data_IF_806416924639
#
_entry.id   IF_806416924639
#
_cell.length_a   1.000
_cell.length_b   1.000
_cell.length_c   1.000
_cell.angle_alpha   90.00
_cell.angle_beta   90.00
_cell.angle_gamma   90.00
#
_symmetry.space_group_name_H-M   'P 1'
#
loop_
_entity.id
_entity.type
_entity.pdbx_description
1 polymer ?
#
# COMPACT_ATOMS: atom_id res chain seq x y z
N UNK A 1 13.90 23.91 -21.41
CA UNK A 1 14.92 23.15 -20.36
C UNK A 1 16.00 23.64 -20.83
N UNK A 2 17.16 24.15 -20.68
CA UNK A 2 18.75 24.32 -21.59
C UNK A 2 19.34 22.83 -21.78
N UNK A 3 18.93 21.71 -21.18
CA UNK A 3 19.57 20.10 -20.89
C UNK A 3 19.10 19.36 -21.81
N UNK A 4 19.51 19.29 -23.11
CA UNK A 4 19.01 18.34 -24.32
C UNK A 4 19.19 16.62 -23.42
N UNK A 5 19.59 16.71 -22.19
CA UNK A 5 19.63 15.26 -21.97
C UNK A 5 18.56 14.80 -20.37
N UNK A 6 18.17 14.12 -20.73
CA UNK A 6 17.24 13.66 -19.33
C UNK A 6 17.67 12.34 -18.97
N UNK A 7 17.62 12.36 -17.79
CA UNK A 7 18.13 11.07 -17.00
C UNK A 7 17.21 9.97 -16.43
N UNK A 8 17.31 9.02 -16.86
CA UNK A 8 15.84 7.94 -16.42
C UNK A 8 16.62 6.95 -15.69
N UNK A 9 15.93 6.67 -14.23
CA UNK A 9 15.84 5.65 -13.77
C UNK A 9 14.41 4.74 -13.51
N UNK A 10 14.30 3.68 -12.67
CA UNK A 10 13.99 2.72 -12.00
C UNK A 10 13.90 1.99 -11.06
N UNK A 11 13.18 2.13 -9.82
CA UNK A 11 13.07 1.12 -8.78
C UNK A 11 12.68 0.32 -8.76
N UNK A 12 12.92 -0.56 -8.13
CA UNK A 12 12.74 -1.87 -8.31
C UNK A 12 12.18 -2.60 -6.50
N UNK A 13 12.03 -3.71 -6.46
CA UNK A 13 11.40 -4.44 -5.71
C UNK A 13 12.77 -4.96 -4.85
N UNK A 14 12.97 -5.62 -3.59
CA UNK A 14 13.69 -6.25 -2.45
C UNK A 14 14.39 -7.64 -3.47
N UNK A 15 13.29 -8.11 -3.90
CA UNK A 15 13.10 -9.43 -4.45
C UNK A 15 13.14 -9.64 -5.45
N UNK A 16 14.56 -10.66 -5.72
CA UNK A 16 15.24 -11.05 -7.03
C UNK A 16 14.47 -11.11 -7.76
N UNK A 17 13.83 -12.17 -7.08
CA UNK A 17 12.41 -12.91 -8.23
C UNK A 17 11.70 -12.09 -9.35
N UNK A 18 10.46 -11.15 -8.10
CA UNK A 18 10.38 -10.38 -8.91
C UNK A 18 10.43 -9.29 -9.66
N UNK A 19 12.20 -8.69 -9.24
CA UNK A 19 12.88 -8.02 -10.08
C UNK A 19 13.14 -8.80 -11.84
N UNK A 20 13.08 -9.75 -11.37
CA UNK A 20 13.90 -10.32 -12.87
C UNK A 20 12.16 -11.06 -13.47
N UNK A 21 11.19 -11.08 -12.90
CA UNK A 21 10.06 -11.45 -13.43
C UNK A 21 9.89 -10.75 -14.37
N UNK A 22 9.90 -9.10 -13.92
CA UNK A 22 9.36 -7.81 -13.91
C UNK A 22 9.73 -7.47 -15.12
N UNK A 23 11.55 -7.15 -15.23
CA UNK A 23 12.40 -6.21 -16.31
C UNK A 23 11.75 -6.47 -17.37
N UNK A 24 11.70 -7.90 -18.07
CA UNK A 24 11.09 -7.33 -19.52
C UNK A 24 10.25 -6.30 -19.49
N UNK A 25 9.22 -6.29 -18.86
CA UNK A 25 7.83 -5.29 -18.69
C UNK A 25 8.50 -3.76 -18.14
N UNK A 26 9.35 -3.66 -17.81
CA UNK A 26 10.01 -2.13 -17.31
C UNK A 26 11.06 -2.03 -18.68
N UNK A 27 11.96 -2.71 -19.04
CA UNK A 27 12.68 -2.51 -19.98
C UNK A 27 11.67 -2.63 -21.46
N UNK A 28 10.54 -2.69 -22.09
CA UNK A 28 9.66 -2.77 -23.13
C UNK A 28 9.09 -1.02 -22.38
N UNK A 29 8.50 -0.41 -21.40
CA UNK A 29 8.31 0.77 -21.00
C UNK A 29 9.17 1.84 -21.26
N UNK A 30 11.06 1.54 -21.25
CA UNK A 30 11.36 2.46 -21.04
C UNK A 30 12.10 2.87 -22.27
N UNK A 31 12.11 1.36 -23.17
CA UNK A 31 11.92 1.54 -24.62
C UNK A 31 10.77 2.35 -25.57
N UNK A 32 9.75 2.63 -24.92
CA UNK A 32 8.76 3.61 -25.17
C UNK A 32 8.88 4.92 -25.13
N UNK A 33 8.91 5.07 -23.51
CA UNK A 33 9.37 6.17 -22.84
C UNK A 33 10.77 7.11 -23.57
N UNK A 34 11.75 6.17 -23.78
CA UNK A 34 12.70 6.95 -24.50
C UNK A 34 12.66 7.46 -26.04
N UNK A 35 11.74 6.30 -26.48
CA UNK A 35 11.33 6.99 -28.04
C UNK A 35 10.65 8.21 -27.93
N UNK A 36 9.46 8.19 -26.97
CA UNK A 36 8.83 9.40 -27.35
C UNK A 36 9.53 10.61 -26.93
N UNK A 37 10.71 10.66 -25.80
CA UNK A 37 11.26 11.96 -25.30
C UNK A 37 12.36 12.48 -26.87
N UNK A 38 12.76 10.94 -27.49
CA UNK A 38 13.33 11.43 -28.56
C UNK A 38 13.04 12.16 -29.76
N UNK A 39 11.32 12.07 -29.88
CA UNK A 39 10.79 12.53 -30.95
C UNK A 39 10.71 14.14 -30.65
N UNK A 40 10.39 14.48 -29.11
CA UNK A 40 10.63 15.86 -28.93
C UNK A 40 12.11 16.07 -28.91
N UNK A 41 12.69 15.43 -29.10
CA UNK A 41 14.36 15.93 -29.28
C UNK A 41 15.47 15.97 -28.70
N UNK A 42 15.13 15.41 -27.50
CA UNK A 42 15.58 15.75 -26.10
C UNK A 42 16.40 13.93 -26.17
N UNK A 43 18.30 14.04 -25.67
CA UNK A 43 18.58 12.63 -25.35
C UNK A 43 18.02 12.13 -23.97
N UNK A 44 17.98 10.89 -24.29
CA UNK A 44 17.84 9.83 -22.71
C UNK A 44 19.35 9.08 -22.07
N UNK A 45 19.56 9.78 -21.06
CA UNK A 45 20.79 8.74 -20.13
C UNK A 45 19.74 8.05 -19.13
N UNK A 46 20.22 6.48 -19.27
CA UNK A 46 20.04 6.13 -18.05
C UNK A 46 20.99 6.20 -17.18
N UNK A 47 20.50 6.49 -15.97
CA UNK A 47 21.28 6.78 -14.89
C UNK A 47 21.77 5.50 -14.10
N UNK A 48 21.70 4.56 -14.12
CA UNK A 48 22.14 3.07 -13.99
C UNK A 48 22.64 2.16 -14.58
N UNK A 49 23.03 1.05 -14.75
CA UNK A 49 23.56 0.02 -15.56
C UNK A 49 22.75 -1.17 -15.19
N UNK A 50 22.28 -2.04 -16.35
CA UNK A 50 21.66 -3.53 -16.31
C UNK A 50 22.69 -4.36 -15.79
N UNK A 51 22.48 -4.71 -14.33
CA UNK A 51 22.93 -5.63 -13.66
C UNK A 51 23.21 -7.04 -13.87
N UNK A 52 23.93 -7.79 -14.84
CA UNK A 52 24.17 -8.94 -15.84
C UNK A 52 24.18 -10.19 -14.86
N UNK A 53 24.83 -10.26 -13.58
CA UNK A 53 24.57 -11.27 -12.67
C UNK A 53 22.87 -11.63 -12.09
N UNK A 54 22.64 -10.45 -11.88
CA UNK A 54 21.08 -10.53 -11.36
C UNK A 54 20.04 -10.19 -12.16
N UNK A 55 20.56 -10.12 -13.49
CA UNK A 55 19.24 -10.23 -14.63
C UNK A 55 17.97 -9.08 -14.77
N UNK A 56 18.21 -7.86 -14.45
CA UNK A 56 17.78 -6.97 -14.15
C UNK A 56 18.40 -5.25 -14.36
N UNK A 57 17.68 -4.89 -14.35
CA UNK A 57 18.32 -3.06 -14.37
C UNK A 57 17.73 -2.13 -13.38
N UNK A 58 16.99 -2.99 -12.62
CA UNK A 58 16.12 -1.90 -11.30
C UNK A 58 17.51 -1.28 -10.37
N UNK A 59 16.94 -0.83 -9.83
CA UNK A 59 17.40 0.12 -8.16
C UNK A 59 17.15 -1.04 -6.89
N UNK A 60 17.77 -1.79 -6.65
CA UNK A 60 17.00 -2.83 -5.77
C UNK A 60 17.42 -2.49 -4.11
N UNK A 61 18.05 -1.53 -3.76
CA UNK A 61 18.80 -1.02 -2.06
C UNK A 61 18.68 0.16 -2.05
N UNK A 62 18.45 0.71 -0.89
CA UNK A 62 18.58 2.07 -0.47
C UNK A 62 20.21 2.42 -0.91
N UNK A 63 20.83 1.48 -0.25
CA UNK A 63 22.49 1.89 -0.60
C UNK A 63 22.70 2.21 -1.84
N UNK A 64 22.12 1.53 -2.92
CA UNK A 64 22.20 1.31 -4.18
C UNK A 64 21.81 2.63 -5.03
N UNK A 65 20.85 3.11 -4.33
CA UNK A 65 20.31 4.04 -4.97
C UNK A 65 21.02 5.73 -5.12
N UNK A 66 21.56 5.54 -3.02
CA UNK A 66 22.84 6.89 -2.49
C UNK A 66 23.98 6.75 -3.48
N UNK A 67 24.41 5.56 -3.67
CA UNK A 67 25.53 5.71 -4.79
C UNK A 67 25.31 5.77 -6.43
N UNK A 68 24.34 5.65 -6.85
CA UNK A 68 23.37 6.51 -7.84
C UNK A 68 23.54 7.73 -8.08
N UNK A 69 22.78 8.14 -6.81
CA UNK A 69 22.05 9.77 -6.82
C UNK A 69 23.38 10.39 -6.40
N UNK A 70 24.50 10.13 -6.25
CA UNK A 70 26.02 10.66 -5.96
C UNK A 70 26.51 11.32 -7.15
N UNK A 71 26.18 10.60 -8.32
CA UNK A 71 26.45 10.73 -9.45
C UNK A 71 25.51 11.34 -10.40
N UNK A 72 24.86 11.54 -10.10
CA UNK A 72 23.41 11.94 -11.00
C UNK A 72 23.63 13.49 -10.98
N UNK A 73 23.79 14.64 -11.62
CA UNK A 73 23.91 16.21 -11.70
C UNK A 73 22.58 16.52 -10.82
N UNK A 74 22.80 16.93 -9.72
CA UNK A 74 21.32 17.51 -9.01
C UNK A 74 20.17 18.42 -9.68
N UNK A 75 20.74 19.29 -10.60
CA UNK A 75 19.62 20.41 -11.91
C UNK A 75 19.38 19.53 -12.73
N UNK A 76 19.98 18.08 -13.02
CA UNK A 76 19.30 17.19 -14.20
C UNK A 76 18.30 16.88 -14.04
N UNK A 77 17.56 17.05 -15.37
CA UNK A 77 15.79 16.37 -15.75
C UNK A 77 15.87 15.24 -15.70
N UNK A 78 15.37 15.14 -14.14
CA UNK A 78 14.87 13.13 -14.07
C UNK A 78 13.59 12.43 -13.97
N UNK A 79 13.96 11.52 -14.57
CA UNK A 79 12.21 10.64 -14.93
C UNK A 79 12.80 9.41 -13.90
N UNK A 80 11.57 9.03 -13.09
CA UNK A 80 11.58 7.96 -12.66
C UNK A 80 10.55 7.15 -13.40
N UNK A 81 11.27 6.17 -13.95
CA UNK A 81 9.88 4.92 -14.46
C UNK A 81 9.30 3.91 -14.29
N UNK A 82 8.38 3.51 -13.65
CA UNK A 82 7.66 2.58 -12.95
C UNK A 82 7.33 1.98 -13.72
N UNK A 83 7.25 0.46 -14.02
CA UNK A 83 6.20 -0.48 -15.00
C UNK A 83 5.43 -1.82 -13.58
N UNK A 84 6.23 -1.39 -12.43
CA UNK A 84 5.91 -2.42 -11.33
C UNK A 84 6.01 -2.30 -10.09
N UNK A 85 5.53 -2.83 -8.82
CA UNK A 85 5.75 -2.71 -7.49
C UNK A 85 6.75 -2.15 -7.33
N UNK A 86 7.09 -1.13 -6.30
CA UNK A 86 8.43 -0.43 -6.29
C UNK A 86 8.94 -0.44 -4.60
N UNK A 87 10.08 -0.26 -4.03
CA UNK A 87 10.01 0.13 -3.05
C UNK A 87 11.03 1.49 -2.64
N UNK A 88 9.54 2.41 -2.60
CA UNK A 88 10.40 4.32 -2.64
C UNK A 88 11.49 4.61 -1.61
N UNK A 89 11.68 3.82 -0.97
CA UNK A 89 12.84 4.46 -0.01
C UNK A 89 14.40 3.91 -0.56
N UNK A 90 14.36 3.48 -2.08
CA UNK A 90 15.48 2.75 -3.02
C UNK A 90 15.87 4.22 -3.53
N UNK A 91 14.88 5.24 -3.84
CA UNK A 91 15.01 6.31 -4.32
C UNK A 91 14.70 7.33 -4.00
N UNK A 92 13.94 7.70 -2.94
CA UNK A 92 13.42 8.50 -2.20
C UNK A 92 14.72 9.71 -1.53
N UNK A 93 15.31 9.25 -0.73
CA UNK A 93 16.75 10.25 0.18
C UNK A 93 17.21 11.16 -1.42
N UNK A 94 17.60 9.96 -2.46
CA UNK A 94 17.67 10.80 -3.46
C UNK A 94 17.01 11.72 -3.92
N UNK A 95 15.78 11.72 -4.38
CA UNK A 95 15.21 12.61 -5.11
C UNK A 95 14.90 13.98 -4.01
N UNK A 96 15.00 13.59 -2.42
CA UNK A 96 14.42 14.60 -1.53
C UNK A 96 15.41 15.88 -2.07
N UNK A 97 16.84 15.27 -2.20
CA UNK A 97 18.24 16.43 -2.52
C UNK A 97 18.21 16.58 -3.68
N UNK A 98 17.76 16.24 -5.02
CA UNK A 98 17.55 16.67 -6.05
C UNK A 98 16.50 17.74 -6.09
N UNK A 99 17.29 19.01 -7.24
CA UNK A 99 17.10 20.05 -7.63
C UNK A 99 16.31 20.49 -8.53
N UNK A 100 16.62 19.34 -9.56
CA UNK A 100 16.28 19.45 -11.00
C UNK A 100 14.34 19.29 -11.30
N UNK A 101 13.75 19.38 -12.01
CA UNK A 101 12.52 18.88 -12.16
C UNK A 101 12.25 17.17 -12.27
N UNK A 102 11.68 16.80 -11.35
CA UNK A 102 11.82 15.24 -11.40
C UNK A 102 10.01 14.97 -12.13
N UNK A 103 10.14 13.66 -12.77
CA UNK A 103 8.58 13.54 -13.60
C UNK A 103 8.93 11.64 -13.38
N UNK A 104 7.67 11.54 -12.35
CA UNK A 104 7.24 10.07 -12.32
C UNK A 104 6.23 9.75 -13.51
N UNK A 105 6.81 8.06 -14.03
CA UNK A 105 6.24 7.98 -15.50
C UNK A 105 5.43 6.50 -14.79
N UNK A 106 4.50 6.30 -15.03
CA UNK A 106 3.96 4.72 -15.10
C UNK A 106 3.14 4.28 -16.38
N UNK A 107 2.99 2.86 -16.42
CA UNK A 107 2.53 1.79 -17.42
C UNK A 107 1.04 1.87 -16.82
N UNK A 108 0.00 1.76 -17.55
CA UNK A 108 -1.42 1.77 -17.44
C UNK A 108 -1.25 0.06 -17.71
N UNK A 109 -1.55 -0.81 -16.68
CA UNK A 109 -1.30 -2.29 -16.95
C UNK A 109 -2.15 -3.00 -15.48
N UNK A 110 -3.09 -3.74 -16.21
CA UNK A 110 -3.35 -4.81 -15.42
C UNK A 110 -2.34 -6.00 -14.79
N UNK A 111 -1.78 -6.51 -15.82
CA UNK A 111 -0.81 -7.09 -15.29
C UNK A 111 0.41 -6.84 -13.96
N UNK A 112 1.15 -5.73 -14.58
CA UNK A 112 2.19 -4.89 -14.13
C UNK A 112 2.07 -3.91 -12.96
N UNK A 113 2.33 -3.93 -11.95
CA UNK A 113 1.38 -2.89 -11.35
C UNK A 113 2.55 -1.56 -10.97
N UNK A 114 2.76 -1.19 -12.28
CA UNK A 114 3.58 0.15 -12.32
C UNK A 114 2.70 1.29 -11.62
N UNK A 115 1.40 1.70 -11.89
CA UNK A 115 0.77 2.31 -11.18
C UNK A 115 0.95 2.53 -10.09
N UNK A 116 0.33 1.18 -9.25
CA UNK A 116 0.44 1.29 -8.24
C UNK A 116 2.29 1.66 -6.98
N UNK A 117 3.43 1.14 -7.63
CA UNK A 117 4.54 1.61 -7.16
C UNK A 117 4.63 3.08 -7.65
N UNK A 118 4.22 3.32 -8.67
CA UNK A 118 4.58 4.95 -8.78
C UNK A 118 3.70 6.00 -8.21
N UNK A 119 2.19 5.50 -7.23
CA UNK A 119 1.11 6.48 -6.63
C UNK A 119 2.04 5.82 -5.28
N UNK A 120 2.88 4.74 -4.76
CA UNK A 120 3.90 4.61 -3.44
C UNK A 120 4.49 5.90 -3.97
N UNK A 121 5.40 6.42 -4.79
CA UNK A 121 6.94 6.70 -4.75
C UNK A 121 5.95 8.33 -4.45
N UNK A 122 4.94 8.38 -5.56
CA UNK A 122 4.08 10.16 -5.46
C UNK A 122 4.06 10.33 -4.07
N UNK A 123 3.26 9.56 -3.52
CA UNK A 123 2.61 9.84 -2.24
C UNK A 123 4.01 10.06 -1.05
N UNK A 124 4.76 9.76 -1.19
CA UNK A 124 6.27 9.61 -0.44
C UNK A 124 6.84 11.12 -0.65
N UNK A 125 7.25 11.36 -2.36
CA UNK A 125 7.44 12.55 -2.43
C UNK A 125 6.69 13.84 -1.90
N UNK A 126 5.38 13.76 -2.56
CA UNK A 126 4.34 14.62 -1.74
C UNK A 126 4.29 15.00 0.01
N UNK A 127 4.34 13.22 0.44
CA UNK A 127 4.88 13.60 2.26
C UNK A 127 6.10 14.48 2.75
N UNK A 128 7.35 13.93 1.53
CA UNK A 128 8.45 14.80 2.12
C UNK A 128 8.86 16.20 1.95
N UNK A 129 7.63 16.78 0.83
CA UNK A 129 7.44 18.15 0.30
C UNK A 129 8.39 17.93 -1.28
N UNK A 130 8.71 17.22 -1.62
CA UNK A 130 9.46 17.26 -2.83
C UNK A 130 8.41 17.65 -4.17
N UNK A 131 8.59 18.20 -4.93
CA UNK A 131 7.78 18.91 -6.19
C UNK A 131 8.35 17.82 -7.50
N UNK A 132 7.06 17.38 -7.59
CA UNK A 132 6.81 16.72 -8.86
C UNK A 132 6.01 16.35 -10.12
N UNK A 133 6.20 16.31 -10.99
CA UNK A 133 5.17 15.32 -12.06
C UNK A 133 4.72 14.58 -12.52
N UNK A 134 3.67 14.19 -13.27
CA UNK A 134 3.70 12.82 -13.32
C UNK A 134 2.66 12.17 -14.72
N UNK A 135 3.35 11.41 -15.05
CA UNK A 135 2.16 11.00 -16.33
C UNK A 135 2.17 9.37 -16.72
N UNK A 136 1.41 8.89 -16.78
CA UNK A 136 1.18 7.41 -17.38
C UNK A 136 0.30 7.35 -18.36
N UNK A 137 0.27 6.11 -19.26
CA UNK A 137 -0.32 5.85 -20.76
C UNK A 137 -0.09 4.16 -20.72
N UNK A 138 -1.26 3.77 -21.43
CA UNK A 138 -1.20 2.32 -22.01
C UNK A 138 0.16 1.76 -22.96
N UNK A 139 0.19 3.43 -23.55
CA UNK A 139 1.31 2.85 -25.07
C UNK A 139 2.02 4.20 -24.98
N UNK A 140 2.12 5.40 -24.18
CA UNK A 140 2.83 6.78 -24.46
C UNK A 140 2.39 7.41 -25.80
N UNK A 141 1.31 6.84 -26.86
CA UNK A 141 1.40 7.85 -27.82
C UNK A 141 -0.40 8.63 -27.63
N UNK A 142 -1.05 8.45 -26.55
CA UNK A 142 -1.83 9.09 -26.74
C UNK A 142 -1.67 10.49 -26.18
N UNK A 143 -2.92 11.59 -26.58
CA UNK A 143 -2.54 13.04 -26.53
C UNK A 143 -2.52 13.85 -25.20
N UNK A 144 -3.24 12.82 -23.75
CA UNK A 144 -2.34 13.64 -22.50
C UNK A 144 -1.46 13.26 -22.49
N UNK A 145 -0.39 12.19 -22.31
CA UNK A 145 1.06 11.89 -22.45
C UNK A 145 1.68 12.23 -23.11
N UNK A 146 1.61 12.76 -24.47
CA UNK A 146 1.88 13.51 -25.60
C UNK A 146 2.45 15.18 -24.85
N UNK A 147 1.33 15.09 -24.87
CA UNK A 147 1.25 17.24 -24.01
C UNK A 147 1.63 17.12 -23.14
N UNK A 148 1.70 16.34 -22.09
CA UNK A 148 2.25 16.96 -20.87
C UNK A 148 3.74 16.55 -21.10
N UNK A 149 4.25 15.25 -21.66
CA UNK A 149 5.69 15.31 -21.77
C UNK A 149 6.26 16.24 -22.45
N UNK A 150 5.89 16.94 -23.43
CA UNK A 150 6.28 18.38 -24.00
C UNK A 150 6.30 19.78 -22.92
N UNK A 151 5.21 19.61 -22.36
CA UNK A 151 4.85 20.71 -21.53
C UNK A 151 6.28 20.40 -19.98
N UNK A 152 6.39 19.01 -19.98
CA UNK A 152 7.38 19.07 -18.74
C UNK A 152 8.62 19.10 -19.50
N UNK A 153 9.32 18.91 -20.45
CA UNK A 153 10.59 18.90 -21.27
C UNK A 153 10.55 20.47 -21.35
N UNK A 154 9.76 21.56 -21.75
CA UNK A 154 9.63 22.47 -22.03
C UNK A 154 10.02 23.32 -20.71
N UNK A 155 9.22 23.21 -19.56
CA UNK A 155 9.08 23.78 -18.29
C UNK A 155 9.47 23.37 -17.05
N UNK A 156 9.61 21.60 -17.61
CA UNK A 156 9.91 21.35 -15.99
C UNK A 156 8.21 20.49 -15.39
N UNK A 157 7.16 20.97 -15.46
CA UNK A 157 6.03 20.73 -14.48
C UNK A 157 4.96 19.62 -15.49
N UNK A 158 4.23 19.51 -15.55
CA UNK A 158 2.96 19.02 -15.98
C UNK A 158 1.65 19.76 -15.23
N UNK A 159 1.17 20.32 -16.11
CA UNK A 159 -0.81 20.80 -15.08
C UNK A 159 -1.54 19.70 -15.80
N UNK A 160 -1.81 19.05 -14.72
CA UNK A 160 -3.08 18.16 -14.64
C UNK A 160 -4.60 19.33 -14.16
N UNK A 161 -5.46 18.69 -14.94
CA UNK A 161 -6.76 19.38 -14.86
C UNK A 161 -7.45 18.99 -13.58
N UNK A 162 -7.69 20.25 -12.49
CA UNK A 162 -8.40 19.59 -11.71
C UNK A 162 -10.13 20.55 -11.47
N UNK A 163 -10.38 21.06 -12.36
CA UNK A 163 -11.32 21.68 -12.37
C UNK A 163 -12.89 20.76 -12.38
N UNK A 164 -12.81 19.91 -11.97
CA UNK A 164 -13.61 18.46 -10.92
C UNK A 164 -13.83 18.90 -9.86
N UNK A 165 -12.79 19.22 -8.99
CA UNK A 165 -12.69 19.26 -7.82
C UNK A 165 -13.12 20.62 -6.83
N UNK A 166 -13.94 20.56 -5.82
CA UNK A 166 -14.39 21.94 -5.26
C UNK A 166 -14.15 21.93 -3.77
N UNK A 167 -14.26 22.99 -3.59
CA UNK A 167 -14.24 23.51 -2.28
C UNK A 167 -14.94 23.14 -1.28
N UNK A 168 -14.67 22.53 -0.25
CA UNK A 168 -16.09 22.12 0.84
C UNK A 168 -16.79 23.54 1.29
N UNK A 169 -15.87 24.65 1.46
CA UNK A 169 -16.56 25.41 2.18
C UNK A 169 -17.86 26.24 1.28
N UNK A 170 -17.51 25.57 0.07
CA UNK A 170 -18.93 26.20 -1.12
C UNK A 170 -19.99 25.52 -0.91
N UNK A 171 -20.11 24.54 0.19
CA UNK A 171 -21.49 23.45 0.34
C UNK A 171 -22.01 24.08 1.67
N UNK A 172 -23.16 23.84 1.88
CA UNK A 172 -23.96 23.39 2.84
C UNK A 172 -24.08 21.93 3.31
N UNK A 173 -23.38 21.71 4.27
CA UNK A 173 -23.39 20.54 4.61
C UNK A 173 -24.77 19.96 5.75
N UNK A 174 -25.23 18.57 5.49
CA UNK A 174 -26.92 19.24 6.32
C UNK A 174 -26.34 18.97 7.90
N UNK A 175 -26.97 19.67 8.82
CA UNK A 175 -26.81 20.22 10.02
C UNK A 175 -26.89 18.70 10.96
N UNK A 176 -27.19 17.68 10.75
CA UNK A 176 -27.25 16.51 11.69
C UNK A 176 -26.01 15.76 11.23
N UNK A 177 -25.38 15.66 9.86
CA UNK A 177 -24.11 15.13 9.77
C UNK A 177 -23.15 15.89 10.11
N UNK A 178 -23.28 17.20 10.01
CA UNK A 178 -22.53 18.13 10.73
C UNK A 178 -22.11 18.16 12.47
N UNK A 179 -22.88 18.04 13.40
CA UNK A 179 -23.30 17.45 14.35
C UNK A 179 -22.84 15.91 14.18
N UNK A 180 -22.85 15.09 13.62
CA UNK A 180 -22.81 13.61 14.14
C UNK A 180 -21.32 13.68 14.10
N UNK A 181 -20.02 14.58 12.85
CA UNK A 181 -19.19 14.50 12.82
C UNK A 181 -18.21 15.40 13.68
N UNK A 182 -18.71 16.49 14.27
CA UNK A 182 -17.98 17.12 15.09
C UNK A 182 -18.17 16.22 16.54
N UNK A 183 -19.20 15.49 16.90
CA UNK A 183 -19.40 14.69 18.15
C UNK A 183 -18.58 13.69 17.96
N UNK A 184 -17.86 12.69 17.23
CA UNK A 184 -17.40 11.56 17.16
C UNK A 184 -15.99 12.12 16.90
N UNK A 185 -15.26 13.64 16.21
CA UNK A 185 -14.36 13.78 16.22
C UNK A 185 -13.69 14.34 17.96
N UNK A 186 -14.35 15.04 18.64
CA UNK A 186 -14.46 15.50 20.39
C UNK A 186 -14.20 13.83 20.78
N UNK A 187 -15.14 12.96 20.72
CA UNK A 187 -15.44 11.58 21.20
C UNK A 187 -13.68 11.24 21.09
N UNK A 188 -13.54 10.83 19.67
CA UNK A 188 -11.95 10.36 19.39
C UNK A 188 -10.76 11.07 20.31
N UNK A 189 -10.70 12.76 20.18
CA UNK A 189 -9.88 13.53 20.93
C UNK A 189 -9.73 13.08 22.04
N UNK A 190 -11.23 13.51 23.29
CA UNK A 190 -11.40 12.47 24.51
C UNK A 190 -10.81 11.47 25.09
N UNK A 191 -11.47 10.08 24.40
CA UNK A 191 -11.43 8.65 24.90
C UNK A 191 -9.83 8.16 24.24
N UNK A 192 -9.68 8.57 23.55
CA UNK A 192 -8.22 8.39 22.68
C UNK A 192 -8.30 7.00 22.12
N UNK A 193 -7.76 6.94 21.06
CA UNK A 193 -7.00 5.45 20.61
C UNK A 193 -6.03 4.94 20.27
N UNK A 194 -6.06 3.77 20.22
CA UNK A 194 -4.18 3.09 20.07
C UNK A 194 -4.60 2.42 19.06
N UNK A 195 -3.55 3.26 18.35
CA UNK A 195 -3.39 1.58 16.82
C UNK A 195 -2.09 1.35 16.91
N UNK A 196 -2.34 0.01 17.09
CA UNK A 196 -1.10 -1.19 17.78
C UNK A 196 -0.27 -1.60 15.42
N UNK A 197 0.72 -1.41 16.00
CA UNK A 197 1.44 -1.24 14.65
C UNK A 197 2.73 -2.09 14.73
N UNK A 198 2.49 -3.49 14.19
CA UNK A 198 3.68 -4.58 14.32
C UNK A 198 5.00 -4.35 13.02
N UNK A 199 5.91 -3.60 13.95
CA UNK A 199 7.12 -2.98 13.10
C UNK A 199 7.06 -1.99 12.54
N UNK A 200 7.23 -0.42 12.37
CA UNK A 200 6.75 0.38 11.81
C UNK A 200 6.33 0.89 10.19
N UNK A 201 7.02 -0.31 9.71
CA UNK A 201 7.30 0.13 7.94
C UNK A 201 7.53 -0.81 7.32
N UNK A 202 6.63 -1.19 6.47
CA UNK A 202 6.66 -2.08 4.88
C UNK A 202 6.66 -1.79 4.17
N UNK A 203 7.87 -2.75 3.05
CA UNK A 203 8.63 -2.48 2.01
C UNK A 203 8.94 -0.77 1.52
N UNK A 204 9.61 -0.31 2.71
CA UNK A 204 10.02 1.13 2.59
C UNK A 204 9.12 2.24 2.07
N UNK A 205 7.40 2.00 2.19
CA UNK A 205 6.22 3.02 1.71
C UNK A 205 6.33 4.13 2.73
N UNK A 206 7.41 5.33 2.66
CA UNK A 206 7.22 6.31 3.17
C UNK A 206 5.88 6.94 3.76
N UNK A 207 4.95 7.18 2.93
CA UNK A 207 4.03 7.43 2.75
C UNK A 207 2.79 6.74 3.91
N UNK A 208 3.33 5.85 4.30
CA UNK A 208 2.51 4.95 4.65
C UNK A 208 2.40 5.39 6.17
N UNK A 209 3.83 5.94 6.50
CA UNK A 209 4.09 6.50 8.27
C UNK A 209 3.48 7.04 8.38
N UNK A 210 2.71 7.64 9.50
CA UNK A 210 2.46 9.30 9.95
C UNK A 210 3.28 9.62 10.86
N UNK A 211 3.92 10.47 11.22
CA UNK A 211 4.72 10.77 12.34
C UNK A 211 4.22 11.09 13.52
N UNK A 212 3.77 10.88 14.57
CA UNK A 212 3.67 11.28 15.74
C UNK A 212 2.76 12.23 16.21
N UNK A 213 3.67 13.86 16.13
CA UNK A 213 2.97 14.64 16.08
C UNK A 213 2.11 15.24 15.36
N UNK A 214 1.76 14.88 13.95
CA UNK A 214 0.99 15.21 13.18
C UNK A 214 0.00 14.04 13.53
N UNK A 215 -0.32 12.76 13.93
CA UNK A 215 -1.08 11.65 14.56
C UNK A 215 -1.94 12.30 15.49
N UNK A 216 -1.11 12.10 16.78
CA UNK A 216 -1.73 12.91 18.22
C UNK A 216 -2.60 13.81 18.20
N UNK A 217 -2.97 14.81 17.26
CA UNK A 217 -4.00 15.69 17.58
C UNK A 217 -5.41 15.40 17.62
N UNK A 218 -5.24 13.92 16.42
CA UNK A 218 -6.46 13.56 15.37
C UNK A 218 -7.38 12.80 17.14
N UNK A 219 -6.06 12.29 18.07
CA UNK A 219 -6.60 11.34 19.87
C UNK A 219 -6.24 10.05 19.31
N UNK A 220 -5.82 9.59 18.26
CA UNK A 220 -5.26 8.32 17.80
C UNK A 220 -3.85 8.39 17.74
N UNK A 221 -3.50 7.42 19.11
CA UNK A 221 -1.85 7.14 19.11
C UNK A 221 -0.69 6.26 18.83
N UNK A 222 0.20 5.56 18.71
CA UNK A 222 0.50 4.46 18.37
C UNK A 222 1.07 3.77 19.52
N UNK A 223 1.12 2.32 19.84
CA UNK A 223 1.77 1.38 20.30
C UNK A 223 2.58 0.73 19.17
N UNK A 224 3.73 0.92 19.74
CA UNK A 224 4.66 -0.39 18.82
C UNK A 224 4.71 -1.34 19.19
N UNK A 225 4.23 -2.02 18.28
CA UNK A 225 4.13 -3.64 18.69
C UNK A 225 5.40 -4.34 17.64
N UNK A 226 5.71 -5.46 18.42
CA UNK A 226 7.01 -6.59 17.04
C UNK A 226 6.07 -7.69 16.95
N UNK A 227 6.68 -7.63 15.26
CA UNK A 227 6.40 -8.95 14.82
C UNK A 227 7.06 -10.32 15.21
N UNK A 228 8.37 -10.07 16.08
CA UNK A 228 8.74 -11.45 16.81
C UNK A 228 8.33 -11.34 17.99
N UNK A 229 7.56 -10.14 18.88
CA UNK A 229 6.17 -11.05 19.89
C UNK A 229 5.01 -11.82 19.10
N UNK A 230 4.87 -11.13 18.06
CA UNK A 230 3.50 -12.06 17.35
C UNK A 230 4.35 -13.08 16.99
N UNK A 231 5.08 -13.74 16.59
CA UNK A 231 5.19 -15.03 16.05
C UNK A 231 5.91 -16.23 17.37
N UNK A 232 6.23 -15.08 18.29
CA UNK A 232 6.55 -15.91 19.94
C UNK A 232 5.08 -16.11 20.75
N UNK A 233 4.57 -15.11 20.48
CA UNK A 233 2.76 -15.31 20.87
C UNK A 233 1.41 -16.73 19.81
N UNK A 234 2.41 -16.62 18.63
CA UNK A 234 1.34 -17.81 17.64
C UNK A 234 2.30 -18.93 18.39
N UNK A 235 3.19 -19.41 18.90
CA UNK A 235 4.17 -20.57 19.15
C UNK A 235 3.57 -20.88 20.80
N UNK A 236 2.92 -20.24 21.28
CA UNK A 236 2.25 -20.48 22.57
C UNK A 236 0.73 -20.73 22.47
N UNK A 237 0.36 -20.32 21.27
CA UNK A 237 -1.07 -20.65 20.70
C UNK A 237 -1.22 -22.13 20.69
N UNK A 238 -2.37 -23.21 21.16
CA UNK A 238 -2.24 -24.54 20.99
C UNK A 238 -2.64 -24.81 19.90
N UNK A 239 -2.77 -26.04 19.15
CA UNK A 239 -3.37 -26.45 17.83
C UNK A 239 -4.90 -26.63 17.65
N UNK A 240 -5.46 -26.71 19.10
CA UNK A 240 -6.78 -27.05 19.56
C UNK A 240 -7.49 -25.53 19.25
N UNK A 241 -7.35 -24.27 19.61
CA UNK A 241 -7.58 -23.12 19.50
C UNK A 241 -7.65 -22.96 18.24
N UNK A 242 -7.05 -23.15 17.22
CA UNK A 242 -6.41 -22.74 16.01
C UNK A 242 -7.66 -23.33 15.00
N UNK A 243 -7.55 -25.05 15.33
CA UNK A 243 -8.40 -25.84 15.02
C UNK A 243 -9.74 -25.34 14.84
N UNK A 244 -10.16 -24.76 16.59
CA UNK A 244 -11.36 -24.50 16.31
C UNK A 244 -12.00 -22.97 15.52
N UNK A 245 -10.93 -21.98 15.36
CA UNK A 245 -11.09 -20.98 14.18
C UNK A 245 -11.43 -21.40 12.90
N UNK A 246 -10.53 -22.66 12.39
CA UNK A 246 -10.77 -22.86 11.15
C UNK A 246 -11.91 -23.54 11.33
N UNK A 247 -12.32 -24.54 12.13
CA UNK A 247 -13.70 -25.16 11.69
C UNK A 247 -15.29 -24.63 12.19
N UNK A 248 -14.94 -23.00 12.72
CA UNK A 248 -15.94 -21.99 12.76
C UNK A 248 -15.61 -21.16 11.44
N UNK A 249 -15.00 -21.60 10.77
CA UNK A 249 -14.63 -20.51 9.29
C UNK A 249 -15.35 -21.91 8.51
N UNK A 250 -15.20 -22.65 8.21
CA UNK A 250 -15.86 -23.57 7.90
C UNK A 250 -17.06 -23.69 7.72
N UNK A 251 -18.17 -23.91 9.06
CA UNK A 251 -19.10 -24.09 9.06
C UNK A 251 -19.99 -22.63 8.73
N UNK A 252 -19.20 -21.77 8.97
CA UNK A 252 -20.13 -20.36 8.59
C UNK A 252 -19.81 -19.95 6.65
N UNK A 253 -18.95 -21.32 6.45
CA UNK A 253 -19.29 -21.31 4.77
C UNK A 253 -17.99 -21.08 3.69
N UNK A 254 -17.04 -20.78 4.72
CA UNK A 254 -15.38 -20.73 3.46
C UNK A 254 -14.62 -22.09 3.53
N UNK A 255 -14.63 -22.24 1.99
CA UNK A 255 -13.79 -23.27 1.30
C UNK A 255 -12.11 -23.13 1.53
N UNK A 256 -11.49 -23.79 2.00
CA UNK A 256 -10.61 -23.77 1.59
C UNK A 256 -10.06 -25.04 0.22
N UNK A 257 -9.32 -24.36 -0.41
CA UNK A 257 -8.82 -25.23 -1.55
C UNK A 257 -7.30 -25.79 -1.17
N UNK A 258 -7.39 -27.05 -0.47
CA UNK A 258 -5.52 -27.50 -0.09
C UNK A 258 -5.20 -28.47 -0.91
N UNK A 259 -3.88 -27.91 -1.42
CA UNK A 259 -2.78 -28.84 -1.94
C UNK A 259 -1.82 -29.97 -0.76
N UNK A 260 -0.77 -29.89 -1.23
CA UNK A 260 0.46 -30.86 -0.88
C UNK A 260 1.16 -30.34 -0.66
N UNK A 261 1.63 -29.28 -1.72
CA UNK A 261 3.17 -28.49 -1.93
C UNK A 261 3.12 -27.01 -1.37
N UNK A 262 3.65 -26.89 -0.48
CA UNK A 262 3.84 -25.44 0.46
C UNK A 262 4.23 -24.51 -0.25
N UNK A 263 4.92 -24.72 -1.46
CA UNK A 263 5.50 -23.64 -2.08
C UNK A 263 4.26 -23.29 -3.64
N UNK A 264 3.91 -23.71 -3.62
CA UNK A 264 2.79 -23.00 -4.81
C UNK A 264 1.47 -23.46 -4.61
N UNK A 265 1.06 -24.27 -3.37
CA UNK A 265 0.08 -24.61 -3.19
C UNK A 265 -0.53 -24.21 -1.40
N UNK A 266 -2.01 -23.92 -1.18
CA UNK A 266 -2.45 -23.56 0.32
C UNK A 266 -1.88 -25.09 0.86
N UNK A 267 -1.61 -24.83 2.38
CA UNK A 267 -1.69 -26.78 3.04
C UNK A 267 -2.21 -26.38 4.20
N UNK A 268 -3.09 -27.56 4.92
CA UNK A 268 -3.78 -27.40 6.28
C UNK A 268 -2.61 -26.95 7.52
N UNK A 269 -1.31 -27.55 7.44
CA UNK A 269 -0.38 -27.02 8.41
C UNK A 269 -0.15 -24.84 7.86
N UNK A 270 -0.28 -24.50 7.01
CA UNK A 270 -0.70 -23.28 6.39
C UNK A 270 -1.41 -22.42 7.16
N UNK A 271 -2.43 -23.01 6.92
CA UNK A 271 -3.91 -22.46 7.54
C UNK A 271 -4.02 -22.55 8.73
N UNK A 272 -3.36 -23.74 9.74
CA UNK A 272 -3.24 -24.02 11.12
C UNK A 272 -2.53 -22.65 11.70
N UNK A 273 -1.04 -22.67 11.07
CA UNK A 273 -0.25 -20.95 11.44
C UNK A 273 -1.36 -19.56 11.77
N UNK A 274 -1.94 -19.44 9.93
CA UNK A 274 -2.42 -18.38 10.18
C UNK A 274 -3.83 -18.65 11.36
N UNK A 275 -4.46 -19.10 11.17
CA UNK A 275 -5.63 -19.29 12.74
C UNK A 275 -4.80 -18.89 14.04
N UNK A 276 -3.95 -19.50 14.31
CA UNK A 276 -2.70 -19.27 15.41
C UNK A 276 -2.18 -17.64 15.52
N UNK A 277 -2.02 -16.92 14.25
CA UNK A 277 -1.57 -15.53 14.14
C UNK A 277 -3.05 -14.95 14.45
N UNK A 278 -4.16 -14.91 14.30
CA UNK A 278 -5.05 -14.81 14.33
C UNK A 278 -5.42 -14.34 15.92
N UNK A 279 -5.55 -15.73 16.63
CA UNK A 279 -5.51 -15.51 18.01
C UNK A 279 -4.17 -14.77 18.66
N UNK A 280 -3.29 -14.52 18.34
CA UNK A 280 -2.40 -14.01 19.13
C UNK A 280 -2.74 -12.58 18.38
N UNK A 281 -2.43 -12.24 17.35
CA UNK A 281 -2.67 -10.62 17.03
C UNK A 281 -3.67 -10.09 18.12
N UNK A 282 -5.42 -11.18 18.32
CA UNK A 282 -6.46 -9.96 18.89
C UNK A 282 -6.17 -10.50 20.35
N UNK A 283 -5.45 -11.03 20.89
CA UNK A 283 -4.71 -11.33 22.70
C UNK A 283 -3.87 -9.95 22.59
N UNK A 284 -2.76 -10.05 21.61
CA UNK A 284 -1.64 -8.30 21.62
C UNK A 284 -2.78 -7.58 21.84
N UNK A 285 -3.79 -7.53 21.01
CA UNK A 285 -4.40 -6.12 20.89
C UNK A 285 -5.28 -5.79 22.12
N UNK A 286 -5.99 -6.99 22.58
CA UNK A 286 -6.44 -6.56 24.18
C UNK A 286 -5.31 -6.46 25.25
N UNK A 287 -4.70 -7.26 25.71
CA UNK A 287 -3.71 -6.82 26.40
C UNK A 287 -2.60 -5.50 26.50
N UNK A 288 -3.03 -4.78 24.97
CA UNK A 288 -2.58 -3.29 24.90
C UNK A 288 -3.47 -2.32 24.31
N UNK A 289 -4.90 -2.90 24.66
CA UNK A 289 -5.85 -1.77 24.61
C UNK A 289 -5.94 -1.37 23.02
N UNK A 290 -5.66 -2.20 22.14
CA UNK A 290 -5.82 -1.35 20.85
C UNK A 290 -7.09 -1.55 19.98
N UNK A 291 -7.57 -0.31 19.32
CA UNK A 291 -9.03 -0.04 18.94
C UNK A 291 -8.10 -0.57 17.33
N UNK A 292 -7.36 -0.60 16.76
CA UNK A 292 -6.47 -0.82 15.39
C UNK A 292 -5.16 -1.74 15.74
N UNK A 293 -5.18 -2.63 15.01
CA UNK A 293 -4.34 -3.32 14.57
C UNK A 293 -3.70 -3.30 13.27
N UNK A 294 -1.99 -3.27 12.71
CA UNK A 294 -1.55 -3.34 11.42
C UNK A 294 -0.57 -4.25 11.47
N UNK A 295 -0.48 -5.01 10.72
CA UNK A 295 0.77 -6.41 10.30
C UNK A 295 1.37 -5.97 9.50
N UNK A 296 2.90 -5.43 9.62
CA UNK A 296 3.74 -5.42 8.84
C UNK A 296 4.03 -6.14 7.21
N UNK A 297 4.47 -7.43 7.89
CA UNK A 297 4.34 -9.00 7.78
C UNK A 297 5.45 -8.98 6.42
N UNK A 298 5.61 -8.32 5.57
CA UNK A 298 6.91 -7.70 4.07
C UNK A 298 7.89 -7.10 4.70
N UNK A 299 8.50 -6.78 4.85
CA UNK A 299 9.95 -8.46 4.86
C UNK A 299 9.89 -8.45 6.39
N UNK A 300 10.16 -9.64 6.51
CA UNK A 300 10.20 -9.99 7.94
C UNK A 300 9.99 -11.09 8.62
N UNK A 301 8.48 -10.95 8.88
CA UNK A 301 7.94 -12.06 9.27
C UNK A 301 7.37 -13.24 8.19
N UNK A 302 7.11 -12.65 6.84
CA UNK A 302 7.18 -14.01 5.77
C UNK A 302 8.13 -14.77 5.66
N UNK A 303 9.53 -14.61 6.29
CA UNK A 303 10.37 -15.38 6.46
C UNK A 303 10.31 -16.76 7.52
N UNK A 304 9.55 -16.27 8.36
CA UNK A 304 9.11 -16.78 9.54
C UNK A 304 7.82 -17.81 9.82
N UNK A 305 6.87 -17.45 8.96
CA UNK A 305 5.56 -18.03 8.96
C UNK A 305 4.80 -18.04 8.04
N UNK A 306 3.70 -18.47 7.39
CA UNK A 306 2.53 -18.17 6.59
C UNK A 306 2.08 -16.62 6.29
N UNK A 307 1.55 -16.67 5.00
CA UNK A 307 1.24 -15.31 4.81
C UNK A 307 0.05 -14.91 5.90
N UNK A 308 -0.27 -13.49 6.04
CA UNK A 308 -1.14 -13.21 7.22
C UNK A 308 -2.64 -12.54 6.21
N UNK A 309 -2.80 -13.03 5.17
CA UNK A 309 -3.77 -12.67 4.12
C UNK A 309 -5.37 -13.24 4.89
N UNK A 310 -5.44 -14.62 5.80
CA UNK A 310 -6.49 -15.02 6.20
C UNK A 310 -6.94 -14.26 7.67
N UNK A 311 -5.82 -13.93 8.74
CA UNK A 311 -6.01 -12.75 9.76
C UNK A 311 -6.34 -12.07 9.17
N UNK A 312 -5.64 -10.82 8.37
CA UNK A 312 -6.24 -9.49 7.86
C UNK A 312 -7.59 -9.59 7.11
N UNK A 313 -8.00 -10.25 6.69
CA UNK A 313 -9.07 -10.39 6.32
C UNK A 313 -10.31 -10.76 7.31
N UNK A 314 -10.00 -11.55 8.22
CA UNK A 314 -11.01 -12.29 9.00
C UNK A 314 -11.12 -11.02 10.42
N UNK A 315 -9.95 -10.48 10.98
CA UNK A 315 -9.80 -8.66 11.75
C UNK A 315 -11.10 -7.89 11.35
N UNK A 316 -10.89 -7.60 10.52
CA UNK A 316 -11.58 -6.22 9.56
C UNK A 316 -13.74 -6.73 9.49
N UNK A 317 -14.16 -7.80 10.13
CA UNK A 317 -15.74 -8.71 10.48
C UNK A 317 -15.77 -8.02 11.36
N UNK A 318 -17.48 -8.07 11.31
CA UNK A 318 -17.93 -8.00 12.88
C UNK A 318 -18.15 -9.32 13.20
N UNK A 319 -18.43 -10.16 12.58
CA UNK A 319 -18.99 -11.64 12.31
C UNK A 319 -17.73 -12.54 11.89
N UNK A 320 -17.00 -12.83 13.52
CA UNK A 320 -15.69 -13.12 13.16
C UNK A 320 -15.36 -14.42 14.44
N UNK A 321 -14.22 -15.21 14.53
CA UNK A 321 -13.84 -16.59 14.91
C UNK A 321 -13.56 -16.24 16.45
N UNK A 322 -14.46 -16.63 17.85
CA UNK A 322 -14.27 -16.21 19.11
C UNK A 322 -13.17 -16.26 19.48
N UNK A 323 -12.39 -15.44 20.08
CA UNK A 323 -10.84 -15.61 20.97
C UNK A 323 -11.56 -15.30 22.02
N UNK A 324 -11.02 -16.26 23.45
CA UNK A 324 -10.81 -15.42 24.63
C UNK A 324 -9.81 -14.55 25.01
N UNK A 325 -9.72 -14.10 26.21
CA UNK A 325 -8.61 -13.53 27.01
C UNK A 325 -7.65 -14.91 27.48
N UNK A 326 -6.59 -14.30 27.53
CA UNK A 326 -5.15 -15.18 28.29
C UNK A 326 -5.72 -15.92 29.50
N UNK A 327 -6.95 -15.37 30.30
CA UNK A 327 -7.16 -15.80 31.46
C UNK A 327 -8.94 -17.03 31.07
N UNK A 328 -9.07 -16.86 29.90
CA UNK A 328 -10.03 -17.95 29.09
C UNK A 328 -11.66 -16.92 29.88
N UNK A 329 -11.61 -15.87 30.49
CA UNK A 329 -12.98 -15.82 31.02
C UNK A 329 -13.59 -14.59 30.17
N UNK A 330 -12.99 -14.04 29.64
CA UNK A 330 -14.15 -13.11 28.12
C UNK A 330 -13.72 -13.31 26.79
N UNK A 331 -14.73 -13.15 26.29
CA UNK A 331 -14.53 -12.95 24.40
C UNK A 331 -14.03 -12.03 24.12
N UNK A 332 -13.12 -11.28 23.31
CA UNK A 332 -12.59 -10.43 23.10
C UNK A 332 -13.04 -9.98 21.61
N UNK A 333 -13.58 -8.52 21.59
CA UNK A 333 -14.26 -7.59 21.15
C UNK A 333 -15.68 -8.39 20.01
N UNK A 334 -16.10 -9.07 21.34
CA UNK A 334 -17.69 -9.97 20.68
C UNK A 334 -18.82 -8.51 20.00
N UNK A 335 -18.80 -9.21 18.64
CA UNK A 335 -19.47 -8.11 17.92
C UNK A 335 -18.85 -6.82 17.61
N UNK A 336 -18.07 -6.62 17.34
CA UNK A 336 -17.01 -5.62 16.90
C UNK A 336 -16.46 -5.98 15.94
N UNK A 337 -15.55 -5.39 15.03
CA UNK A 337 -14.50 -5.49 14.09
C UNK A 337 -13.40 -5.44 15.12
N UNK A 338 -12.06 -5.86 14.57
CA UNK A 338 -10.73 -4.96 15.02
C UNK A 338 -10.09 -4.07 13.88
N UNK A 339 -10.52 -3.21 13.17
CA UNK A 339 -10.33 -2.87 12.25
C UNK A 339 -8.92 -2.63 12.00
N UNK A 340 -8.30 -4.02 10.76
CA UNK A 340 -6.75 -4.16 10.36
C UNK A 340 -6.68 -3.75 9.27
N UNK A 341 -4.95 -3.27 9.11
CA UNK A 341 -4.69 -2.23 8.25
C UNK A 341 -3.16 -3.08 7.32
N UNK A 342 -3.55 -3.40 6.50
CA UNK A 342 -2.27 -4.17 5.67
C UNK A 342 -0.80 -3.70 5.54
N UNK A 343 0.04 -4.49 5.85
CA UNK A 343 1.50 -3.53 5.02
C UNK A 343 1.67 -2.50 5.95
N UNK A 344 1.13 -2.82 7.37
CA UNK A 344 1.10 -1.70 8.32
C UNK A 344 0.95 -0.15 7.78
N UNK A 345 -0.05 -0.03 6.93
CA UNK A 345 -0.40 1.28 6.37
C UNK A 345 -1.07 2.04 7.15
N UNK A 346 -0.58 3.36 7.86
CA UNK A 346 -0.95 3.88 8.86
C UNK A 346 -2.14 4.73 8.73
N UNK A 347 -2.23 5.44 7.10
CA UNK A 347 -2.68 5.78 6.67
C UNK A 347 -4.17 5.38 6.63
N UNK A 348 -4.10 4.18 5.71
CA UNK A 348 -5.42 3.25 5.57
C UNK A 348 -6.08 2.80 7.37
N UNK A 349 -4.80 2.76 8.22
CA UNK A 349 -5.66 2.17 9.37
C UNK A 349 -5.88 3.37 10.33
N UNK A 350 -6.26 4.68 10.21
CA UNK A 350 -6.47 5.87 10.46
C UNK A 350 -8.01 6.11 9.82
N UNK A 351 -8.23 5.70 8.22
CA UNK A 351 -9.11 5.85 7.63
C UNK A 351 -10.06 4.61 8.40
N UNK A 352 -9.89 3.76 8.24
CA UNK A 352 -10.45 2.47 9.01
C UNK A 352 -11.43 2.68 10.48
N UNK A 353 -10.30 2.94 10.96
CA UNK A 353 -10.76 2.82 12.28
C UNK A 353 -11.89 4.31 12.55
N UNK A 354 -11.38 5.61 11.60
CA UNK A 354 -12.76 6.33 11.26
C UNK A 354 -13.98 5.92 11.07
N UNK A 355 -13.99 5.26 9.98
CA UNK A 355 -14.71 4.83 8.93
C UNK A 355 -15.63 3.73 9.79
N UNK A 356 -15.12 2.69 10.65
CA UNK A 356 -15.93 2.15 11.60
C UNK A 356 -16.60 2.91 12.58
N UNK A 357 -16.05 3.43 12.72
CA UNK A 357 -16.78 4.68 14.20
C UNK A 357 -17.70 5.24 14.04
N UNK A 358 -17.49 5.76 12.39
CA UNK A 358 -18.81 6.85 11.77
C UNK A 358 -19.65 5.71 11.33
N UNK A 359 -19.38 4.54 10.58
CA UNK A 359 -20.81 3.35 10.19
C UNK A 359 -21.48 3.24 11.28
N UNK A 360 -20.62 2.63 12.45
CA UNK A 360 -21.48 2.40 13.67
C UNK A 360 -22.44 3.34 14.43
N UNK A 361 -22.18 4.55 14.23
CA UNK A 361 -22.82 5.67 14.66
C UNK A 361 -23.89 5.75 13.71
N UNK A 362 -23.54 5.80 12.72
CA UNK A 362 -24.84 5.77 11.18
C UNK A 362 -25.80 4.79 11.36
N UNK A 363 -25.55 3.36 12.12
CA UNK A 363 -26.00 1.69 12.18
C UNK A 363 -25.92 1.08 10.82
N UNK A 364 -25.08 1.63 10.32
CA UNK A 364 -24.25 0.66 8.79
C UNK A 364 -23.44 -0.17 9.39
N UNK A 365 -23.39 -1.31 8.93
CA UNK A 365 -22.36 -2.52 8.73
C UNK A 365 -20.81 -1.85 8.85
N UNK A 366 -19.98 -1.86 9.33
CA UNK A 366 -18.65 -1.22 9.97
C UNK A 366 -17.35 -1.72 9.11
N UNK A 367 -17.60 -2.76 8.78
CA UNK A 367 -16.56 -3.93 8.05
C UNK A 367 -16.19 -2.93 6.96
N UNK A 368 -14.66 -3.14 7.02
CA UNK A 368 -13.72 -2.48 5.92
C UNK A 368 -12.61 -3.13 5.29
N UNK A 369 -12.02 -2.62 4.40
CA UNK A 369 -10.96 -3.19 3.23
C UNK A 369 -9.97 -2.03 2.83
N UNK A 370 -8.69 -2.61 2.81
CA UNK A 370 -7.99 -1.41 2.07
C UNK A 370 -8.04 -2.45 0.36
N UNK A 371 -7.80 -1.81 -0.44
CA UNK A 371 -7.75 -2.01 -1.54
C UNK A 371 -6.49 -1.08 -2.59
N UNK A 372 -5.57 -1.62 -3.40
CA UNK A 372 -4.91 -1.24 -4.23
C UNK A 372 -5.46 -0.73 -5.23
N UNK A 373 -5.28 0.42 -6.01
CA UNK A 373 -5.85 1.46 -7.22
C UNK A 373 -4.98 0.71 -8.13
N UNK A 374 -5.77 -0.73 -8.51
CA UNK A 374 -4.32 -1.57 -9.61
C UNK A 374 -4.66 -0.77 -11.06
N UNK A 375 -5.84 -0.92 -11.52
CA UNK A 375 -5.45 -0.50 -13.28
C UNK A 375 -7.46 -0.52 -13.56
N UNK A 376 -7.50 0.62 -14.45
CA UNK A 376 -9.09 0.94 -14.93
C UNK A 376 -9.01 0.54 -16.39
N UNK A 377 -10.44 0.45 -16.82
CA UNK A 377 -10.58 0.17 -18.05
C UNK A 377 -12.46 0.09 -18.94
N UNK A 378 -12.01 0.35 -20.43
CA UNK A 378 -13.26 0.29 -20.91
C UNK A 378 -13.75 -0.84 -20.91
N UNK A 379 -14.65 -1.40 -20.07
CA UNK A 379 -15.14 -3.18 -19.92
C UNK A 379 -16.43 -3.08 -21.09
N UNK A 380 -16.34 -4.01 -21.54
CA UNK A 380 -17.88 -4.28 -22.36
C UNK A 380 -18.21 -5.76 -22.62
N UNK A 381 -18.97 -5.72 -21.67
CA UNK A 381 -19.25 -7.70 -21.25
C UNK A 381 -20.34 -7.75 -20.47
N UNK A 382 -21.17 -8.86 -20.33
CA UNK A 382 -22.08 -8.99 -18.85
C UNK A 382 -22.92 -7.77 -18.78
N UNK A 383 -23.53 -7.19 -20.03
CA UNK A 383 -24.38 -6.07 -19.76
C UNK A 383 -23.91 -4.80 -19.20
N UNK A 384 -22.46 -4.52 -18.81
CA UNK A 384 -21.72 -3.62 -18.86
C UNK A 384 -20.92 -2.50 -19.87
N UNK A 385 -21.02 -1.59 -20.39
CA UNK A 385 -20.01 -0.67 -21.41
C UNK A 385 -19.97 0.42 -20.81
N UNK A 386 -19.33 0.11 -19.86
CA UNK A 386 -18.54 1.64 -19.10
C UNK A 386 -17.25 1.21 -18.90
N UNK A 387 -16.25 2.63 -17.94
CA UNK A 387 -14.94 2.50 -17.49
C UNK A 387 -15.25 2.02 -16.32
N UNK A 388 -14.45 1.09 -16.25
CA UNK A 388 -14.40 -0.18 -14.70
C UNK A 388 -13.25 0.22 -14.19
N UNK A 389 -13.17 0.57 -12.75
CA UNK A 389 -11.73 0.15 -11.88
C UNK A 389 -11.56 -0.91 -11.26
N UNK A 390 -10.31 -1.56 -11.19
CA UNK A 390 -10.27 -2.29 -10.60
C UNK A 390 -9.64 -2.05 -9.33
N UNK A 391 -10.13 -2.80 -8.04
CA UNK A 391 -9.60 -2.52 -6.69
C UNK A 391 -8.96 -3.66 -6.26
N UNK A 392 -7.66 -4.11 -5.87
CA UNK A 392 -7.51 -5.28 -5.60
C UNK A 392 -6.30 -5.37 -4.79
N UNK A 393 -6.77 -5.63 -3.56
CA UNK A 393 -5.84 -6.08 -2.24
C UNK A 393 -4.85 -7.33 -2.51
N UNK A 394 -3.53 -6.90 -1.84
CA UNK A 394 -2.57 -8.07 -2.20
C UNK A 394 -1.98 -9.09 -1.09
N UNK A 395 -3.24 -9.24 -0.78
CA UNK A 395 -3.88 -10.26 0.53
C UNK A 395 -5.50 -10.78 0.32
N UNK A 396 -5.85 -10.98 2.12
CA UNK A 396 -7.63 -10.85 2.26
C UNK A 396 -8.06 -9.71 2.18
N UNK A 397 -9.15 -10.22 1.85
CA UNK A 397 -10.51 -9.18 1.83
C UNK A 397 -11.67 -9.38 2.83
N UNK A 398 -12.30 -8.71 3.82
CA UNK A 398 -13.72 -9.37 4.26
C UNK A 398 -14.02 -10.10 3.76
N UNK A 399 -15.13 -11.29 3.95
CA UNK A 399 -16.27 -11.69 3.26
C UNK A 399 -17.23 -11.32 3.17
N UNK A 400 -17.52 -10.25 4.15
CA UNK A 400 -18.55 -9.38 4.52
C UNK A 400 -19.19 -8.56 3.62
#
# INVERSE_FOLDING_TARGET
MASKEVILIASGDLRLSANRMCWPAQKAMEQKVTAAIRKEGCKVRRGHPYKKAERHGFIASQKEGMEIFRNIPNDAPLIVAEAVWQFSHHVLPGLTTHKGPILTVANWNGQWPGLVGMLNLNGSLTKAGVDYSTLWSLNFTDGFFKRGLREWLDTGRVTHDTSHVRDLRNYRLPDHNRTVGESLAADLQNEKAIMGVFDEGCMGMFNAIIPDHLLNPTGLFKERLSQSALFAEMQAVSDKEALAVRSWLERKGLTFDVGKKPKTELTDDQILWQCKMYIAAIRIADDYGCDTIGIQYQQGLNATCPASDLVEGILNNVDRPPVKSREGDRVLYKGNALPHFNEVDECAGLDALITNRVWRSLRQPPETTLHDVRWGEHYKGRGVNDYVWVFLISGGAPPA
#
